data_IF_890451758183
#
_entry.id   IF_890451758183
#
_cell.length_a   1.000
_cell.length_b   1.000
_cell.length_c   1.000
_cell.angle_alpha   90.00
_cell.angle_beta   90.00
_cell.angle_gamma   90.00
#
_symmetry.space_group_name_H-M   'P 1'
#
loop_
_entity.id
_entity.type
_entity.pdbx_description
1 polymer ?
#
# COMPACT_ATOMS: atom_id res chain seq x y z
N UNK A 1 17.04 -19.92 6.74
CA UNK A 1 15.39 -19.67 7.51
C UNK A 1 15.86 -18.41 7.76
N UNK A 2 15.95 -18.35 8.79
CA UNK A 2 17.22 -16.74 9.19
C UNK A 2 16.85 -15.70 8.01
N UNK A 3 17.32 -15.79 7.35
CA UNK A 3 17.45 -14.36 6.37
C UNK A 3 15.53 -14.43 5.53
N UNK A 4 14.84 -14.88 5.41
CA UNK A 4 13.35 -15.08 5.00
C UNK A 4 12.93 -14.36 6.64
N UNK A 5 12.85 -14.70 7.50
CA UNK A 5 12.39 -14.12 8.79
C UNK A 5 13.01 -12.40 8.61
N UNK A 6 14.21 -12.11 8.77
CA UNK A 6 14.70 -11.09 8.80
C UNK A 6 13.92 -10.15 7.83
N UNK A 7 13.86 -10.79 6.18
CA UNK A 7 13.61 -9.73 5.46
C UNK A 7 11.91 -9.85 6.03
N UNK A 8 11.61 -10.40 6.11
CA UNK A 8 9.93 -10.44 6.53
C UNK A 8 9.82 -9.19 7.75
N UNK A 9 10.78 -9.32 8.73
CA UNK A 9 10.90 -8.23 9.81
C UNK A 9 11.06 -6.75 9.18
N UNK A 10 11.67 -6.96 8.42
CA UNK A 10 12.27 -5.22 7.80
C UNK A 10 11.03 -5.24 7.20
N UNK A 11 10.25 -5.25 6.20
CA UNK A 11 9.29 -5.41 5.61
C UNK A 11 7.97 -5.05 6.10
N UNK A 12 7.43 -5.52 7.55
CA UNK A 12 6.83 -5.68 8.40
C UNK A 12 7.11 -3.79 9.25
N UNK A 13 7.98 -3.75 9.20
CA UNK A 13 8.80 -2.31 10.43
C UNK A 13 8.65 -1.25 9.35
N UNK A 14 8.87 -1.43 7.71
CA UNK A 14 8.25 -0.40 6.75
C UNK A 14 6.97 -0.23 6.59
N UNK A 15 6.06 -1.25 6.89
CA UNK A 15 4.65 -0.96 6.68
C UNK A 15 4.15 -0.32 7.42
N UNK A 16 4.83 -0.64 8.93
CA UNK A 16 4.50 -0.01 9.99
C UNK A 16 4.68 1.82 10.42
N UNK A 17 5.74 1.68 9.45
CA UNK A 17 6.88 2.93 9.52
C UNK A 17 5.23 4.23 8.40
N UNK A 18 4.90 3.56 7.42
CA UNK A 18 3.71 3.71 6.53
C UNK A 18 2.28 3.91 7.25
N UNK A 19 1.89 3.44 8.17
CA UNK A 19 0.44 3.30 8.61
C UNK A 19 0.49 4.42 9.72
N UNK A 20 1.81 4.56 10.43
CA UNK A 20 1.97 5.68 11.84
C UNK A 20 2.04 7.11 10.53
N UNK A 21 2.39 7.62 9.81
CA UNK A 21 2.58 8.46 9.21
C UNK A 21 1.27 8.57 8.50
N UNK A 22 0.18 7.38 7.62
CA UNK A 22 -1.42 7.78 7.71
C UNK A 22 -2.12 8.69 9.14
N UNK A 23 -1.93 7.59 9.83
CA UNK A 23 -2.48 7.97 11.20
C UNK A 23 -2.16 9.37 11.63
N UNK A 24 -0.90 9.93 11.41
CA UNK A 24 -0.77 11.38 12.01
C UNK A 24 -1.74 12.49 11.00
N UNK A 25 -1.63 11.57 9.48
CA UNK A 25 -2.27 12.72 7.96
C UNK A 25 -4.29 12.60 8.83
N UNK A 26 -4.65 11.50 9.12
CA UNK A 26 -5.51 11.43 9.54
C UNK A 26 -6.43 12.43 10.56
N UNK A 27 -5.52 12.36 11.71
CA UNK A 27 -5.05 13.16 12.51
C UNK A 27 -5.22 14.36 12.55
N UNK A 28 -4.32 15.23 11.32
CA UNK A 28 -4.50 16.28 11.12
C UNK A 28 -6.00 16.82 10.49
N UNK A 29 -6.56 16.13 9.70
CA UNK A 29 -7.50 16.02 9.03
C UNK A 29 -9.07 16.24 9.60
N UNK A 30 -8.77 15.51 11.67
CA UNK A 30 -9.91 15.45 12.23
C UNK A 30 -9.80 16.92 13.13
N UNK A 31 -8.33 17.48 12.93
CA UNK A 31 -8.20 18.61 13.51
C UNK A 31 -8.75 19.89 12.56
N UNK A 32 -8.81 19.78 11.60
CA UNK A 32 -9.06 20.89 10.76
C UNK A 32 -10.58 20.45 10.55
N UNK A 33 -11.27 19.51 10.47
CA UNK A 33 -12.77 19.33 10.41
C UNK A 33 -13.24 20.22 11.96
N UNK A 34 -12.74 19.23 12.72
CA UNK A 34 -12.93 20.01 14.11
C UNK A 34 -12.48 21.34 14.21
N UNK A 35 -11.97 22.55 13.62
CA UNK A 35 -11.87 23.82 13.29
C UNK A 35 -13.34 24.32 12.58
N UNK A 36 -13.09 23.77 11.35
CA UNK A 36 -14.59 24.20 10.64
C UNK A 36 -15.72 23.64 10.86
N UNK A 37 -15.96 22.78 12.22
CA UNK A 37 -17.09 22.63 12.84
C UNK A 37 -17.50 23.84 13.69
N UNK A 38 -16.20 24.32 14.10
CA UNK A 38 -16.07 25.19 15.53
C UNK A 38 -16.82 26.49 15.16
N UNK A 39 -15.86 26.81 13.97
CA UNK A 39 -16.50 28.21 12.98
C UNK A 39 -18.01 28.29 12.73
N UNK A 40 -18.64 27.31 11.94
CA UNK A 40 -19.96 26.93 11.84
C UNK A 40 -20.72 26.83 12.81
N UNK A 41 -20.56 26.71 14.09
CA UNK A 41 -21.21 26.77 15.18
C UNK A 41 -21.26 28.41 15.64
N UNK A 42 -20.02 28.96 15.44
CA UNK A 42 -20.11 30.49 16.06
C UNK A 42 -20.36 31.41 15.22
N UNK A 43 -21.65 31.31 13.80
CA UNK A 43 -22.30 31.72 12.83
C UNK A 43 -23.47 32.28 13.32
N UNK A 44 -24.05 33.34 13.29
CA UNK A 44 -25.44 33.90 13.75
C UNK A 44 -26.27 33.19 13.43
N UNK A 45 -26.34 32.84 11.68
CA UNK A 45 -27.04 32.24 10.51
C UNK A 45 -27.05 30.47 10.82
N UNK A 46 -28.04 30.61 11.59
CA UNK A 46 -28.07 29.01 11.59
C UNK A 46 -28.45 28.23 10.76
N UNK A 47 -29.57 28.62 9.90
CA UNK A 47 -30.49 28.27 9.22
C UNK A 47 -29.98 28.20 7.77
N UNK A 48 -28.65 29.06 7.18
CA UNK A 48 -27.80 28.81 6.01
C UNK A 48 -26.70 27.45 6.36
N UNK A 49 -26.07 27.77 7.93
CA UNK A 49 -25.16 26.73 7.66
C UNK A 49 -25.54 24.90 8.43
N UNK A 50 -26.59 24.79 8.57
CA UNK A 50 -27.22 23.82 8.96
C UNK A 50 -26.24 22.23 8.27
N UNK A 51 -26.82 22.41 6.86
CA UNK A 51 -26.59 21.34 6.07
C UNK A 51 -25.09 21.09 6.11
N UNK A 52 -24.46 22.55 5.83
CA UNK A 52 -22.84 22.19 6.09
C UNK A 52 -22.36 21.70 7.14
N UNK A 53 -22.47 21.98 8.10
CA UNK A 53 -22.45 21.74 9.46
C UNK A 53 -22.11 20.15 9.76
N UNK A 54 -23.92 19.68 9.39
CA UNK A 54 -24.38 18.24 9.23
C UNK A 54 -22.84 17.36 8.46
N UNK A 55 -22.56 18.11 7.08
CA UNK A 55 -22.15 17.03 6.56
C UNK A 55 -20.72 17.47 6.79
N UNK A 56 -19.68 18.19 7.47
CA UNK A 56 -18.50 18.35 8.19
C UNK A 56 -18.66 17.27 9.13
N UNK A 57 -19.37 17.33 10.57
CA UNK A 57 -19.55 16.13 11.40
C UNK A 57 -19.66 14.85 11.04
N UNK A 58 -20.64 14.58 9.78
CA UNK A 58 -20.59 12.94 9.09
C UNK A 58 -19.35 13.04 8.14
N UNK A 59 -18.54 13.62 8.07
CA UNK A 59 -17.13 13.95 7.72
C UNK A 59 -15.69 13.56 8.21
N UNK A 60 -16.17 14.20 9.72
CA UNK A 60 -15.81 14.06 10.75
C UNK A 60 -15.66 12.81 11.07
N UNK A 61 -16.75 12.04 11.32
CA UNK A 61 -17.14 10.66 11.93
C UNK A 61 -16.33 9.85 10.99
N UNK A 62 -16.47 9.79 10.11
CA UNK A 62 -15.61 8.96 8.96
C UNK A 62 -14.31 8.97 9.16
N UNK A 63 -13.39 9.76 9.23
CA UNK A 63 -12.11 10.25 9.54
C UNK A 63 -11.72 9.61 10.79
N UNK A 64 -12.75 9.84 12.14
CA UNK A 64 -12.44 9.09 12.78
C UNK A 64 -12.72 7.63 13.32
N UNK A 65 -13.79 6.84 12.65
CA UNK A 65 -13.90 5.74 12.06
C UNK A 65 -12.00 5.16 11.50
N UNK A 66 -11.69 5.79 10.31
CA UNK A 66 -10.67 5.35 9.68
C UNK A 66 -9.41 5.39 10.56
N UNK A 67 -9.41 6.48 11.90
CA UNK A 67 -8.37 6.53 12.86
C UNK A 67 -8.38 5.29 13.45
N UNK A 68 -9.50 4.85 14.19
CA UNK A 68 -9.51 3.86 14.79
C UNK A 68 -9.50 2.19 13.82
N UNK A 69 -9.83 2.22 12.72
CA UNK A 69 -9.37 0.99 12.03
C UNK A 69 -7.59 0.86 11.66
N UNK A 70 -7.31 2.06 11.36
CA UNK A 70 -5.95 2.29 11.51
C UNK A 70 -5.09 1.69 12.84
N UNK A 71 -5.47 2.24 13.54
CA UNK A 71 -4.80 1.90 15.07
C UNK A 71 -4.84 0.28 15.28
N UNK A 72 -5.73 -0.22 14.97
CA UNK A 72 -5.99 -1.97 15.24
C UNK A 72 -5.62 -2.52 14.13
N UNK A 73 -4.93 -2.18 12.96
CA UNK A 73 -4.12 -2.90 12.33
C UNK A 73 -2.69 -2.35 13.06
N UNK A 74 -2.11 -1.43 13.19
CA UNK A 74 -0.97 -1.37 14.01
C UNK A 74 -0.70 -1.76 14.91
N UNK A 75 -1.94 -2.36 15.75
CA UNK A 75 -1.55 -3.54 16.85
C UNK A 75 -1.51 -5.17 16.86
N UNK A 76 -2.15 -5.20 15.93
CA UNK A 76 -1.99 -6.70 15.29
C UNK A 76 -0.67 -6.91 14.65
N UNK A 77 0.13 -5.85 13.13
CA UNK A 77 1.41 -5.79 12.65
C UNK A 77 2.37 -6.09 14.47
N UNK A 78 2.25 -4.71 15.41
CA UNK A 78 3.50 -5.18 16.09
C UNK A 78 3.45 -6.04 16.70
N UNK A 79 1.72 -7.03 17.23
CA UNK A 79 2.35 -8.46 17.56
C UNK A 79 2.89 -9.48 16.88
N UNK A 80 2.29 -9.43 15.40
CA UNK A 80 3.13 -10.02 14.06
C UNK A 80 4.71 -9.73 14.59
N UNK A 81 5.28 -8.85 14.49
CA UNK A 81 6.57 -8.21 14.34
C UNK A 81 7.15 -8.87 15.88
N UNK A 82 6.44 -8.60 16.80
CA UNK A 82 7.09 -9.39 18.34
C UNK A 82 7.60 -10.90 17.98
N UNK A 83 6.26 -11.57 17.64
CA UNK A 83 5.89 -13.01 17.06
C UNK A 83 7.42 -13.23 16.49
N UNK A 84 8.22 -12.23 15.27
CA UNK A 84 8.64 -12.63 14.16
C UNK A 84 10.23 -13.02 15.15
N UNK A 85 10.03 -11.39 15.86
CA UNK A 85 11.52 -10.56 16.58
C UNK A 85 11.29 -12.36 17.39
N UNK A 86 11.07 -12.89 18.24
CA UNK A 86 10.88 -14.20 18.92
C UNK A 86 11.59 -14.86 18.14
N UNK A 87 11.12 -15.23 17.35
CA UNK A 87 11.31 -16.65 15.87
C UNK A 87 12.80 -16.48 15.99
N UNK A 88 13.27 -15.36 15.40
CA UNK A 88 14.82 -14.61 15.21
C UNK A 88 15.49 -14.83 16.45
N UNK A 89 15.14 -15.07 17.12
CA UNK A 89 16.13 -15.05 19.04
C UNK A 89 16.33 -16.59 19.17
N UNK A 90 15.21 -17.16 18.83
CA UNK A 90 15.52 -18.43 18.86
C UNK A 90 16.23 -19.11 18.30
N UNK A 91 16.35 -18.87 17.10
CA UNK A 91 17.51 -19.29 15.57
C UNK A 91 18.69 -18.94 16.09
N UNK A 92 19.05 -17.98 17.08
CA UNK A 92 20.26 -17.26 17.43
C UNK A 92 21.04 -18.26 18.96
N UNK A 93 19.95 -18.84 19.54
CA UNK A 93 20.39 -19.71 21.25
C UNK A 93 21.44 -21.42 20.52
N UNK A 94 21.48 -21.26 19.67
CA UNK A 94 21.92 -22.95 19.16
C UNK A 94 23.30 -22.34 18.34
N UNK A 95 24.16 -22.53 19.52
CA UNK A 95 25.96 -22.43 18.82
C UNK A 95 25.83 -21.71 17.67
N UNK A 96 26.80 -20.61 17.53
CA UNK A 96 27.51 -20.05 17.09
C UNK A 96 28.54 -18.72 17.33
N UNK A 97 29.78 -19.28 17.59
CA UNK A 97 31.05 -18.01 17.59
C UNK A 97 31.44 -17.38 16.23
N UNK A 98 30.14 -17.09 15.75
CA UNK A 98 30.03 -16.58 14.20
C UNK A 98 29.30 -15.37 13.48
N UNK A 99 30.28 -13.98 14.80
CA UNK A 99 29.87 -12.76 15.04
C UNK A 99 31.06 -12.15 13.56
N UNK A 100 30.18 -12.17 12.40
CA UNK A 100 30.48 -10.83 12.08
C UNK A 100 29.50 -9.52 11.27
N UNK A 101 28.29 -10.54 10.89
CA UNK A 101 27.51 -10.44 9.08
C UNK A 101 26.06 -9.77 10.09
N UNK A 102 26.32 -9.11 11.14
CA UNK A 102 25.05 -8.42 11.76
C UNK A 102 24.99 -6.82 11.31
N UNK A 103 26.68 -6.48 11.73
CA UNK A 103 27.08 -4.94 11.55
C UNK A 103 26.98 -5.07 9.81
N UNK A 104 26.97 -5.63 9.10
CA UNK A 104 26.73 -5.36 7.59
C UNK A 104 25.53 -5.02 6.94
N UNK A 105 24.59 -5.42 7.53
CA UNK A 105 23.02 -5.34 7.39
C UNK A 105 22.71 -3.99 8.15
N UNK A 106 23.01 -4.22 9.35
CA UNK A 106 22.53 -2.51 10.12
C UNK A 106 22.99 -1.34 9.55
N UNK A 107 23.82 -1.32 8.50
CA UNK A 107 25.45 -0.31 8.35
C UNK A 107 24.22 0.04 6.64
N UNK A 108 23.96 -1.03 6.02
CA UNK A 108 23.21 -1.23 4.61
C UNK A 108 22.27 0.01 4.62
N UNK A 109 22.32 1.44 3.97
CA UNK A 109 20.88 2.02 3.46
C UNK A 109 19.88 1.17 3.45
N UNK A 110 18.56 1.64 3.27
CA UNK A 110 17.13 0.89 2.82
C UNK A 110 17.16 0.93 1.82
N UNK A 111 18.05 1.30 0.89
CA UNK A 111 17.73 1.74 -1.16
C UNK A 111 18.58 0.64 -1.32
N UNK A 112 19.57 -0.38 -0.75
CA UNK A 112 20.10 -1.30 -1.43
C UNK A 112 19.00 -2.23 -2.10
N UNK A 113 19.14 -2.60 -3.41
CA UNK A 113 18.71 -3.40 -4.19
C UNK A 113 18.93 -5.46 -3.65
N UNK A 114 17.80 -5.43 -3.57
CA UNK A 114 17.82 -7.32 -3.48
C UNK A 114 18.13 -8.12 -4.91
N UNK A 115 18.81 -7.07 -5.50
CA UNK A 115 19.82 -7.97 -6.84
C UNK A 115 20.47 -8.60 -6.78
N UNK A 116 21.62 -8.46 -5.16
CA UNK A 116 22.78 -9.57 -5.00
C UNK A 116 22.40 -10.60 -4.33
N UNK A 117 21.29 -10.94 -4.30
CA UNK A 117 20.95 -11.81 -3.85
C UNK A 117 20.73 -13.21 -4.96
N UNK A 118 20.87 -12.99 -5.92
CA UNK A 118 21.60 -13.70 -7.09
C UNK A 118 22.53 -14.52 -6.80
N UNK A 119 23.73 -14.30 -6.35
CA UNK A 119 24.82 -14.45 -6.05
C UNK A 119 24.99 -15.45 -5.18
N UNK A 120 24.10 -15.97 -3.82
CA UNK A 120 23.96 -17.13 -3.42
C UNK A 120 23.78 -18.36 -4.19
N UNK A 121 24.23 -18.89 -4.77
CA UNK A 121 23.87 -20.51 -5.46
C UNK A 121 23.51 -21.33 -4.41
N UNK A 122 22.15 -21.49 -4.09
CA UNK A 122 21.97 -22.34 -3.41
C UNK A 122 21.91 -23.46 -4.18
N UNK A 123 22.91 -24.45 -3.34
CA UNK A 123 23.45 -25.81 -4.09
C UNK A 123 22.40 -26.83 -3.25
N UNK A 124 21.83 -27.35 -4.65
CA UNK A 124 21.20 -29.03 -4.56
C UNK A 124 19.50 -29.25 -4.13
N UNK A 125 19.32 -29.66 -4.79
CA UNK A 125 18.24 -31.34 -5.29
C UNK A 125 16.74 -30.76 -4.46
N UNK A 126 16.60 -29.61 -5.04
CA UNK A 126 14.43 -29.92 -5.41
C UNK A 126 14.32 -28.89 -6.31
N UNK A 127 15.25 -29.20 -7.54
CA UNK A 127 15.71 -27.59 -8.15
C UNK A 127 14.51 -27.74 -9.14
N UNK A 128 13.52 -28.32 -9.68
CA UNK A 128 12.84 -28.07 -11.15
C UNK A 128 11.57 -27.36 -10.55
N UNK A 129 10.43 -27.92 -9.23
CA UNK A 129 9.46 -27.18 -8.48
C UNK A 129 10.02 -25.51 -8.35
N UNK A 130 10.66 -25.60 -7.51
CA UNK A 130 10.97 -24.13 -6.66
C UNK A 130 11.55 -22.87 -7.67
N UNK A 131 12.13 -23.84 -8.81
CA UNK A 131 12.52 -22.91 -9.99
C UNK A 131 11.36 -21.97 -10.26
N UNK A 132 10.48 -23.40 -10.90
CA UNK A 132 9.28 -22.76 -11.58
C UNK A 132 8.70 -21.37 -10.51
N UNK A 133 8.52 -21.96 -8.96
CA UNK A 133 8.16 -20.99 -8.70
C UNK A 133 8.55 -19.66 -8.41
N UNK A 134 9.83 -19.93 -7.78
CA UNK A 134 10.84 -18.54 -8.18
C UNK A 134 10.65 -17.64 -9.43
N UNK A 135 10.67 -18.48 -10.81
CA UNK A 135 10.73 -17.95 -12.27
C UNK A 135 9.02 -17.17 -12.68
N UNK A 136 7.98 -17.70 -11.77
CA UNK A 136 6.85 -17.40 -11.64
C UNK A 136 6.73 -15.78 -10.61
N UNK A 137 7.24 -15.97 -9.21
CA UNK A 137 7.45 -14.68 -8.84
C UNK A 137 8.40 -13.52 -9.22
N UNK A 138 9.08 -14.57 -9.90
CA UNK A 138 9.99 -13.19 -10.36
C UNK A 138 9.44 -12.40 -12.05
N UNK A 139 8.40 -13.27 -12.54
CA UNK A 139 7.79 -12.42 -13.75
C UNK A 139 6.48 -12.06 -13.19
N UNK A 140 5.89 -12.10 -11.60
CA UNK A 140 4.85 -11.59 -11.32
C UNK A 140 5.61 -9.95 -10.30
N UNK A 141 6.37 -10.12 -9.96
CA UNK A 141 7.61 -8.96 -9.41
C UNK A 141 7.67 -7.78 -11.18
N UNK A 142 7.92 -8.13 -12.17
CA UNK A 142 8.25 -7.49 -13.40
C UNK A 142 7.17 -6.68 -13.82
N UNK A 143 5.90 -7.98 -13.48
CA UNK A 143 4.61 -7.11 -14.12
C UNK A 143 4.27 -6.34 -13.11
N UNK A 144 4.05 -6.67 -11.79
CA UNK A 144 3.63 -5.38 -10.81
C UNK A 144 4.58 -3.97 -10.55
N UNK A 145 6.05 -3.87 -11.23
CA UNK A 145 6.72 -3.05 -11.42
C UNK A 145 6.34 -2.55 -12.53
N UNK A 146 5.83 -2.92 -13.28
CA UNK A 146 5.87 -2.14 -14.95
C UNK A 146 4.31 -1.82 -14.75
N UNK A 147 3.33 -2.43 -14.15
CA UNK A 147 1.92 -1.57 -13.65
C UNK A 147 2.08 -0.25 -12.74
N UNK A 148 3.04 -0.52 -11.40
CA UNK A 148 3.36 0.53 -11.00
C UNK A 148 4.24 1.97 -11.62
N UNK A 149 4.76 1.30 -12.43
CA UNK A 149 5.12 2.66 -13.32
C UNK A 149 3.97 3.18 -14.18
N UNK A 150 3.65 2.57 -14.94
CA UNK A 150 2.44 2.76 -15.89
C UNK A 150 1.58 3.55 -15.01
N UNK A 151 1.05 3.19 -13.81
CA UNK A 151 0.04 3.92 -12.68
C UNK A 151 0.84 5.41 -12.54
N UNK A 152 2.25 5.32 -12.37
CA UNK A 152 2.71 6.41 -12.03
C UNK A 152 3.18 7.40 -13.02
N UNK A 153 3.69 7.05 -14.27
CA UNK A 153 3.60 7.57 -15.36
C UNK A 153 2.23 8.60 -15.89
N UNK A 154 0.89 7.88 -15.72
CA UNK A 154 -0.16 8.29 -16.04
C UNK A 154 -0.84 8.91 -14.71
N UNK A 155 -0.53 9.16 -13.29
CA UNK A 155 -1.11 10.51 -12.29
C UNK A 155 0.03 11.54 -12.78
N UNK A 156 1.45 10.90 -12.91
CA UNK A 156 2.05 12.82 -13.47
C UNK A 156 1.37 13.28 -14.57
N UNK A 157 1.19 12.45 -15.11
CA UNK A 157 0.23 13.36 -16.74
C UNK A 157 -0.66 13.68 -16.04
N UNK A 158 -1.35 13.36 -15.35
CA UNK A 158 -2.80 14.01 -14.84
C UNK A 158 -2.51 15.25 -14.22
N UNK A 159 -1.74 15.07 -13.13
CA UNK A 159 -1.46 16.27 -12.34
C UNK A 159 -0.69 17.24 -12.84
N UNK A 160 0.14 16.94 -14.44
CA UNK A 160 0.82 18.33 -15.06
C UNK A 160 -0.69 18.73 -15.62
N UNK A 161 -1.66 18.07 -15.98
CA UNK A 161 -2.67 18.79 -16.68
C UNK A 161 -3.30 19.61 -15.55
N UNK A 162 -3.92 18.94 -14.51
CA UNK A 162 -4.58 19.77 -13.42
C UNK A 162 -3.67 21.23 -13.25
N UNK A 163 -2.56 21.20 -12.84
CA UNK A 163 -1.50 22.42 -12.67
C UNK A 163 -2.14 23.01 -14.19
N UNK A 164 -1.77 23.05 -15.36
CA UNK A 164 -2.13 23.84 -16.13
C UNK A 164 -3.59 24.26 -16.78
N UNK A 165 -4.38 23.50 -16.33
CA UNK A 165 -5.75 24.24 -16.02
C UNK A 165 -6.08 25.08 -14.98
N UNK A 166 -5.56 24.80 -14.03
CA UNK A 166 -5.50 26.04 -12.55
C UNK A 166 -4.70 26.89 -13.54
N UNK A 167 -3.89 26.73 -13.95
CA UNK A 167 -2.96 28.61 -14.54
C UNK A 167 -4.28 29.20 -15.53
N UNK A 168 -4.89 28.55 -16.34
CA UNK A 168 -5.58 28.93 -17.19
C UNK A 168 -6.93 29.85 -16.46
N UNK A 169 -7.42 28.85 -15.28
CA UNK A 169 -8.67 29.37 -14.80
C UNK A 169 -8.24 30.45 -13.94
N UNK A 170 -7.12 30.58 -13.67
CA UNK A 170 -6.47 31.78 -12.23
C UNK A 170 -6.16 32.97 -13.66
N UNK A 171 -5.48 32.90 -14.98
CA UNK A 171 -5.69 33.88 -16.68
C UNK A 171 -6.97 34.52 -17.01
N UNK A 172 -8.15 33.71 -16.57
CA UNK A 172 -9.29 33.82 -16.92
C UNK A 172 -10.39 34.97 -15.89
N UNK A 173 -9.90 34.27 -14.59
CA UNK A 173 -10.32 35.39 -13.09
C UNK A 173 -10.45 36.40 -13.08
N UNK A 174 -8.53 36.58 -13.93
CA UNK A 174 -8.30 38.30 -14.12
C UNK A 174 -8.95 38.92 -15.07
N UNK A 175 -9.42 38.31 -16.20
CA UNK A 175 -10.33 39.04 -17.30
C UNK A 175 -11.92 39.42 -16.86
N UNK A 176 -12.52 38.97 -15.56
CA UNK A 176 -13.29 39.64 -15.31
C UNK A 176 -14.62 38.90 -15.59
N UNK A 177 -14.77 38.17 -16.48
CA UNK A 177 -16.04 37.26 -17.22
C UNK A 177 -16.67 36.09 -16.53
N UNK A 178 -17.04 36.22 -15.69
CA UNK A 178 -17.19 34.54 -14.98
C UNK A 178 -18.34 33.65 -15.98
N UNK A 179 -18.57 34.32 -16.62
CA UNK A 179 -19.77 33.49 -17.53
C UNK A 179 -19.39 32.59 -18.60
N UNK A 180 -18.13 33.58 -18.79
CA UNK A 180 -17.00 32.58 -19.78
C UNK A 180 -16.18 31.91 -19.45
N UNK A 181 -15.52 31.86 -18.25
CA UNK A 181 -15.44 31.61 -17.02
C UNK A 181 -15.84 29.77 -17.00
N UNK A 182 -16.83 29.70 -16.47
CA UNK A 182 -17.74 28.59 -16.62
C UNK A 182 -18.09 27.53 -17.62
N UNK A 183 -18.58 28.66 -18.90
CA UNK A 183 -18.92 27.68 -20.17
C UNK A 183 -17.29 27.00 -20.66
N UNK A 184 -15.81 27.72 -20.71
CA UNK A 184 -14.65 27.05 -20.68
C UNK A 184 -13.87 25.96 -19.96
N UNK A 185 -14.81 26.02 -18.48
CA UNK A 185 -14.73 24.97 -17.27
C UNK A 185 -15.50 23.61 -18.06
N UNK A 186 -16.71 24.09 -18.17
CA UNK A 186 -17.22 22.77 -19.05
C UNK A 186 -17.12 22.35 -19.92
N UNK A 187 -16.48 23.04 -20.91
CA UNK A 187 -15.98 22.43 -22.04
C UNK A 187 -14.40 21.36 -21.81
N UNK A 188 -13.71 22.21 -20.73
CA UNK A 188 -12.25 21.06 -20.26
C UNK A 188 -12.58 19.80 -19.82
N UNK A 189 -13.95 19.93 -18.91
CA UNK A 189 -14.41 18.81 -17.88
C UNK A 189 -14.88 18.02 -18.76
N UNK A 190 -15.16 18.02 -20.21
CA UNK A 190 -15.93 17.15 -20.85
C UNK A 190 -14.58 16.79 -22.12
N UNK A 191 -13.81 17.90 -22.24
CA UNK A 191 -12.66 17.11 -23.06
C UNK A 191 -11.98 16.20 -22.28
N UNK A 192 -11.97 15.92 -21.04
CA UNK A 192 -10.95 15.35 -20.37
C UNK A 192 -11.80 14.02 -19.56
N UNK A 193 -13.00 14.35 -19.46
CA UNK A 193 -13.97 12.76 -19.35
C UNK A 193 -13.73 11.89 -19.95
N UNK A 194 -13.32 12.13 -21.25
CA UNK A 194 -13.28 11.00 -22.57
C UNK A 194 -11.98 9.91 -22.39
N UNK A 195 -11.10 10.24 -21.32
CA UNK A 195 -9.72 9.68 -21.56
C UNK A 195 -9.26 9.24 -20.65
N UNK A 196 -10.20 8.95 -19.52
CA UNK A 196 -9.33 8.33 -17.92
C UNK A 196 -10.75 7.45 -17.98
N UNK A 197 -10.69 6.28 -19.04
CA UNK A 197 -10.92 5.12 -18.70
C UNK A 197 -10.38 4.29 -17.02
N UNK A 198 -11.51 4.92 -16.38
CA UNK A 198 -10.97 4.16 -15.37
C UNK A 198 -11.66 3.09 -14.48
N UNK A 199 -12.72 2.62 -15.49
CA UNK A 199 -13.05 1.51 -15.77
C UNK A 199 -12.33 0.13 -16.50
N UNK A 200 -11.20 1.03 -17.29
CA UNK A 200 -10.40 -0.35 -17.83
C UNK A 200 -9.61 -0.75 -16.83
N UNK A 201 -8.82 0.32 -16.25
CA UNK A 201 -7.81 0.36 -14.95
C UNK A 201 -8.65 -0.41 -13.78
N UNK A 202 -9.50 -0.41 -13.61
CA UNK A 202 -10.00 -1.05 -12.75
C UNK A 202 -10.57 -2.34 -12.95
N UNK A 203 -11.01 -2.65 -14.19
CA UNK A 203 -10.84 -3.90 -14.96
C UNK A 203 -10.19 -4.85 -14.68
N UNK A 204 -8.83 -3.93 -14.91
CA UNK A 204 -7.64 -4.85 -15.11
C UNK A 204 -6.41 -5.26 -13.87
N UNK A 205 -6.91 -4.38 -12.83
CA UNK A 205 -6.62 -4.81 -11.46
C UNK A 205 -7.89 -5.96 -10.38
N UNK A 206 -9.23 -5.59 -11.03
CA UNK A 206 -10.01 -6.79 -10.60
C UNK A 206 -9.86 -8.17 -11.15
N UNK A 207 -8.86 -8.68 -12.76
CA UNK A 207 -9.12 -9.32 -13.26
C UNK A 207 -7.97 -10.08 -12.35
N UNK A 208 -6.92 -9.27 -11.70
CA UNK A 208 -5.56 -9.63 -11.09
C UNK A 208 -6.04 -10.20 -9.61
N UNK A 209 -6.97 -9.79 -9.35
CA UNK A 209 -7.97 -10.27 -7.92
C UNK A 209 -8.47 -11.59 -8.32
N UNK A 210 -9.16 -11.95 -9.18
CA UNK A 210 -9.74 -13.68 -9.46
C UNK A 210 -8.63 -14.47 -9.60
N UNK A 211 -7.62 -14.16 -9.72
CA UNK A 211 -6.08 -14.81 -10.13
C UNK A 211 -5.91 -15.16 -8.49
N UNK A 212 -6.06 -14.94 -7.37
CA UNK A 212 -6.29 -15.03 -6.21
C UNK A 212 -6.89 -16.73 -5.29
N UNK A 213 -8.24 -16.38 -5.98
CA UNK A 213 -9.23 -17.10 -5.70
C UNK A 213 -9.14 -18.32 -6.10
N UNK A 214 -8.46 -18.15 -7.57
CA UNK A 214 -8.22 -19.80 -8.53
C UNK A 214 -7.17 -20.69 -7.42
N UNK A 215 -6.04 -20.11 -7.04
CA UNK A 215 -4.58 -20.15 -5.99
C UNK A 215 -5.20 -20.58 -4.68
N UNK A 216 -6.15 -20.55 -4.12
CA UNK A 216 -7.22 -20.86 -3.04
C UNK A 216 -7.19 -22.44 -2.90
N UNK A 217 -7.88 -22.74 -4.48
CA UNK A 217 -8.90 -24.07 -4.77
C UNK A 217 -7.91 -25.07 -4.76
N UNK A 218 -6.14 -25.06 -5.59
CA UNK A 218 -5.60 -25.72 -6.22
C UNK A 218 -4.33 -26.46 -5.00
N UNK A 219 -4.34 -25.44 -3.84
CA UNK A 219 -3.58 -25.79 -2.50
C UNK A 219 -4.73 -26.36 -1.78
N UNK A 220 -5.47 -26.95 -1.73
CA UNK A 220 -6.28 -27.92 -0.63
C UNK A 220 -6.32 -29.50 -0.81
N UNK A 221 -5.54 -29.57 -2.13
CA UNK A 221 -5.65 -31.14 -2.87
C UNK A 221 -4.28 -31.46 -2.36
N UNK A 222 -3.29 -30.78 -1.96
CA UNK A 222 -1.38 -31.00 -1.51
C UNK A 222 -1.45 -30.89 -0.40
N UNK A 223 -1.99 -30.57 0.40
CA UNK A 223 -2.06 -30.91 1.72
C UNK A 223 -2.01 -32.15 2.23
N UNK A 224 -2.59 -33.05 1.56
CA UNK A 224 -2.90 -34.39 2.05
C UNK A 224 -1.43 -35.31 1.31
N UNK A 225 -0.96 -34.64 0.48
CA UNK A 225 0.55 -35.16 0.16
C UNK A 225 1.64 -35.13 1.32
N UNK A 226 1.39 -34.26 1.69
CA UNK A 226 2.38 -33.71 3.28
C UNK A 226 2.19 -34.35 4.42
N UNK A 227 1.27 -34.45 4.51
CA UNK A 227 0.45 -35.49 5.57
C UNK A 227 0.65 -37.07 5.14
N UNK A 228 0.54 -37.59 4.09
CA UNK A 228 1.16 -38.81 3.77
C UNK A 228 2.95 -38.97 3.87
N UNK A 229 3.47 -37.87 3.50
CA UNK A 229 4.81 -37.54 3.51
C UNK A 229 5.67 -37.23 4.92
N UNK A 230 4.68 -37.24 6.47
CA UNK A 230 5.02 -36.97 7.57
C UNK A 230 4.83 -38.42 7.90
N UNK A 231 4.13 -39.27 7.67
CA UNK A 231 3.49 -40.36 8.39
C UNK A 231 4.64 -41.63 7.91
N UNK A 232 5.34 -41.60 6.71
CA UNK A 232 6.18 -42.67 5.88
C UNK A 232 7.63 -42.22 6.40
N UNK A 233 7.73 -41.39 6.83
CA UNK A 233 9.41 -40.81 7.51
C UNK A 233 9.66 -40.68 8.93
N UNK A 234 8.61 -40.79 9.41
CA UNK A 234 8.30 -41.65 11.29
C UNK A 234 9.21 -40.24 12.03
N UNK A 235 9.05 -39.04 11.62
CA UNK A 235 9.52 -37.73 12.20
C UNK A 235 7.61 -37.67 13.70
N UNK A 236 7.77 -37.69 14.40
CA UNK A 236 7.46 -37.24 15.57
C UNK A 236 8.57 -36.34 16.47
#
# INVERSE_FOLDING_TARGET
MKFFLMQKLAESRHFMNHMRKEVEIVRGCIGQLTAVIAELQAMDDQDEVHDSLLAAKDAKHGEETKLTTLNEVIAEALADIETLETDVEILDGENNDCEPYWLFFALMPPEFPIRRLKALKFSYLKTDKMKVVFDQARREEASLKALMRDVYCSLRVSLSKKRRLATELEALEDQGDAVRVLENMKEIVSRDSVTLDLEQLLAHAQFELDLKDGYLVDVGEKAWVLVMVADLFGVC
#
